data_IF_317303133034
#
_entry.id   IF_317303133034
#
_cell.length_a   1.000
_cell.length_b   1.000
_cell.length_c   1.000
_cell.angle_alpha   90.00
_cell.angle_beta   90.00
_cell.angle_gamma   90.00
#
_symmetry.space_group_name_H-M   'P 1'
#
loop_
_entity.id
_entity.type
_entity.pdbx_description
1 polymer ?
#
# COMPACT_ATOMS: atom_id res chain seq x y z
N UNK A 1 -5.31 10.91 -5.06
CA UNK A 1 -4.89 9.88 -4.00
C UNK A 1 -3.33 9.16 -4.30
N UNK A 2 -3.86 8.38 -5.65
CA UNK A 2 -3.21 7.60 -6.38
C UNK A 2 -1.55 8.24 -6.44
N UNK A 3 -1.57 9.29 -6.57
CA UNK A 3 -0.36 10.04 -6.84
C UNK A 3 0.30 10.29 -5.85
N UNK A 4 -0.25 10.49 -4.85
CA UNK A 4 0.55 11.00 -3.65
C UNK A 4 0.86 9.87 -2.86
N UNK A 5 -0.08 8.60 -2.94
CA UNK A 5 0.62 7.43 -2.43
C UNK A 5 2.00 6.44 -3.63
N UNK A 6 1.98 6.76 -4.74
CA UNK A 6 2.86 6.46 -5.83
C UNK A 6 4.10 7.01 -5.51
N UNK A 7 4.29 8.66 -5.26
CA UNK A 7 4.95 9.11 -4.36
C UNK A 7 5.72 8.96 -3.30
N UNK A 8 5.10 8.92 -2.18
CA UNK A 8 5.35 8.29 -1.12
C UNK A 8 6.13 6.99 -0.74
N UNK A 9 5.48 6.12 -1.52
CA UNK A 9 5.98 4.74 -1.54
C UNK A 9 7.22 4.50 -2.63
N UNK A 10 6.96 5.00 -3.50
CA UNK A 10 8.45 4.92 -4.37
C UNK A 10 9.58 6.08 -3.48
N UNK A 11 9.55 6.93 -2.98
CA UNK A 11 10.16 7.27 -1.88
C UNK A 11 10.99 7.11 -1.01
N UNK A 12 10.14 5.67 -0.24
CA UNK A 12 10.46 4.98 0.63
C UNK A 12 10.88 3.74 0.35
N UNK A 13 10.31 3.38 -0.92
CA UNK A 13 10.69 1.94 -1.33
C UNK A 13 11.05 2.50 -2.74
N UNK A 14 12.03 2.66 -2.94
CA UNK A 14 12.85 3.29 -4.74
C UNK A 14 12.88 1.99 -5.53
N UNK A 15 13.57 0.23 -4.85
CA UNK A 15 14.18 -1.08 -5.70
C UNK A 15 12.23 -1.20 -6.04
N UNK A 16 11.49 -0.52 -5.63
CA UNK A 16 10.09 -1.63 -5.42
C UNK A 16 9.74 -1.07 -6.84
N UNK A 17 8.33 -1.63 -7.95
CA UNK A 17 8.25 -0.94 -9.57
C UNK A 17 6.78 -0.98 -9.00
N UNK A 18 6.14 0.03 -8.50
CA UNK A 18 4.94 0.33 -8.08
C UNK A 18 3.61 0.21 -9.07
N UNK A 19 4.32 0.26 -10.46
CA UNK A 19 3.32 0.16 -11.70
C UNK A 19 3.53 -0.84 -12.16
N UNK A 20 4.51 -2.21 -11.72
CA UNK A 20 4.33 -3.32 -11.86
C UNK A 20 2.66 -4.41 -12.05
N UNK A 21 2.57 -4.90 -12.82
CA UNK A 21 1.20 -5.81 -13.14
C UNK A 21 1.09 -6.60 -11.56
N UNK A 22 1.94 -7.14 -10.96
CA UNK A 22 1.74 -8.14 -9.91
C UNK A 22 2.15 -7.51 -8.89
N UNK A 23 2.35 -6.51 -8.04
CA UNK A 23 2.90 -5.46 -7.55
C UNK A 23 3.37 -6.96 -6.21
N UNK A 24 2.07 -7.63 -5.73
CA UNK A 24 2.30 -8.25 -4.46
C UNK A 24 3.55 -9.10 -4.77
N UNK A 25 3.95 -9.76 -5.80
CA UNK A 25 5.24 -10.34 -5.87
C UNK A 25 6.68 -9.83 -6.13
N UNK A 26 6.42 -8.38 -5.86
CA UNK A 26 7.53 -7.48 -5.52
C UNK A 26 7.80 -6.91 -3.93
N UNK A 27 6.96 -7.47 -3.30
CA UNK A 27 6.79 -7.01 -1.57
C UNK A 27 7.05 -8.38 -1.06
N UNK A 28 8.38 -8.06 0.36
CA UNK A 28 8.51 -9.09 0.80
C UNK A 28 7.83 -8.21 2.23
N UNK A 29 7.92 -8.93 3.44
CA UNK A 29 7.48 -8.95 4.97
C UNK A 29 7.94 -7.03 5.13
N UNK A 30 8.80 -6.87 4.68
CA UNK A 30 9.60 -5.24 5.39
C UNK A 30 8.88 -4.45 4.50
N UNK A 31 8.74 -4.88 3.33
CA UNK A 31 8.10 -3.73 2.67
C UNK A 31 6.88 -3.32 2.95
N UNK A 32 5.82 -4.59 2.65
CA UNK A 32 4.31 -4.33 3.37
C UNK A 32 4.47 -4.04 4.60
N UNK A 33 5.19 -3.88 5.99
CA UNK A 33 5.02 -3.15 7.18
C UNK A 33 5.63 -1.53 6.38
N UNK A 34 6.16 -1.54 5.83
CA UNK A 34 6.87 -0.03 5.67
C UNK A 34 5.87 0.24 4.93
N UNK A 35 5.08 -0.45 3.99
CA UNK A 35 3.62 0.45 3.38
C UNK A 35 2.62 0.75 4.30
N UNK A 36 2.65 0.13 5.45
CA UNK A 36 1.28 -0.10 6.20
C UNK A 36 1.61 1.11 7.21
N UNK A 37 2.68 1.65 7.63
CA UNK A 37 3.38 2.39 8.43
C UNK A 37 3.53 3.95 7.61
N UNK A 38 4.04 4.17 6.29
CA UNK A 38 3.77 4.92 5.62
C UNK A 38 2.10 5.53 5.57
N UNK A 39 1.05 4.62 5.17
CA UNK A 39 -0.02 5.06 4.81
C UNK A 39 -1.18 5.19 5.97
N UNK A 40 -0.50 4.62 7.19
CA UNK A 40 -1.40 5.02 8.59
C UNK A 40 -0.86 5.84 8.91
N UNK A 41 0.27 6.88 8.94
CA UNK A 41 0.75 7.88 8.89
C UNK A 41 0.30 9.18 8.29
N UNK A 42 -0.06 8.65 7.00
CA UNK A 42 -0.44 9.97 5.88
C UNK A 42 -2.11 10.28 6.15
N UNK A 43 -2.54 8.80 6.31
CA UNK A 43 -4.23 8.67 5.94
C UNK A 43 -4.58 8.47 7.23
N UNK A 44 -3.94 8.58 8.57
CA UNK A 44 -4.80 8.24 9.93
C UNK A 44 -5.58 7.04 9.43
N UNK A 45 -5.49 5.78 9.37
CA UNK A 45 -6.00 4.75 9.11
C UNK A 45 -4.89 3.46 9.62
N UNK A 46 -5.89 2.52 10.40
CA UNK A 46 -5.19 1.16 10.59
C UNK A 46 -5.23 0.26 9.90
N UNK A 47 -4.08 -0.52 9.75
CA UNK A 47 -4.52 -2.11 9.13
C UNK A 47 -3.83 -3.03 10.06
N UNK A 48 -4.25 -4.13 9.64
CA UNK A 48 -3.66 -5.14 10.10
C UNK A 48 -3.15 -6.57 9.67
N UNK A 49 -2.92 -7.63 10.35
CA UNK A 49 -2.09 -8.95 9.56
C UNK A 49 -3.38 -9.17 8.12
N UNK A 50 -4.53 -9.25 8.56
CA UNK A 50 -5.70 -9.57 7.79
C UNK A 50 -5.91 -8.76 6.08
N UNK A 51 -5.28 -7.50 6.56
CA UNK A 51 -5.36 -6.55 5.32
C UNK A 51 -4.28 -7.01 4.22
N UNK A 52 -3.59 -8.07 4.61
CA UNK A 52 -2.09 -8.55 4.07
C UNK A 52 -2.54 -9.68 2.89
N UNK A 53 -2.89 -9.42 2.01
CA UNK A 53 -3.63 -10.58 0.85
C UNK A 53 -3.11 -10.30 -0.12
N UNK A 54 -3.02 -11.04 -1.48
CA UNK A 54 -2.94 -10.93 -2.73
C UNK A 54 -3.07 -9.84 -3.16
N UNK A 55 -4.67 -9.67 -3.03
CA UNK A 55 -5.61 -9.06 -3.55
C UNK A 55 -5.30 -7.30 -3.23
N UNK A 56 -5.06 -7.23 -1.79
CA UNK A 56 -5.33 -5.76 -1.73
C UNK A 56 -4.13 -5.29 -2.09
N UNK A 57 -2.85 -6.01 -2.27
CA UNK A 57 -1.27 -5.73 -3.00
C UNK A 57 -1.32 -5.83 -4.30
N UNK A 58 -2.07 -6.48 -5.25
CA UNK A 58 -1.93 -6.90 -6.49
C UNK A 58 -1.17 -5.51 -7.29
N UNK A 59 -1.86 -4.67 -7.34
CA UNK A 59 -1.32 -3.24 -8.00
C UNK A 59 -1.34 -2.60 -7.15
N UNK A 60 -0.95 -0.84 -7.22
CA UNK A 60 -0.85 0.16 -6.55
C UNK A 60 -2.80 0.90 -6.67
N UNK A 61 -3.42 0.67 -7.77
CA UNK A 61 -4.71 0.57 -7.63
C UNK A 61 -5.53 -0.02 -6.49
N UNK A 62 -5.42 -1.53 -6.25
CA UNK A 62 -5.38 -2.02 -5.33
C UNK A 62 -5.31 -1.49 -4.22
N UNK A 63 -4.30 -0.98 -3.52
CA UNK A 63 -3.61 -0.65 -2.28
C UNK A 63 -4.71 0.76 -2.11
N UNK A 64 -4.90 1.79 -3.38
CA UNK A 64 -5.53 3.19 -3.07
C UNK A 64 -6.65 2.81 -2.54
N UNK A 65 -7.50 1.53 -3.30
CA UNK A 65 -9.28 0.72 -2.96
C UNK A 65 -8.97 0.57 -1.82
N UNK A 66 -7.81 -0.39 -0.97
CA UNK A 66 -7.92 -0.52 0.17
C UNK A 66 -8.03 0.87 1.14
N UNK A 67 -6.92 1.43 1.15
CA UNK A 67 -7.11 2.98 2.02
C UNK A 67 -8.27 3.40 1.72
N UNK A 68 -9.11 3.72 0.59
CA UNK A 68 -10.29 4.55 0.43
C UNK A 68 -11.32 3.68 1.36
N UNK A 69 -11.55 2.35 1.26
CA UNK A 69 -12.66 1.33 2.09
C UNK A 69 -12.14 1.83 3.80
N UNK A 70 -10.88 1.68 3.91
CA UNK A 70 -10.60 2.12 5.58
C UNK A 70 -11.05 3.61 5.88
N UNK A 71 -11.06 4.65 4.98
CA UNK A 71 -11.48 5.89 5.03
C UNK A 71 -12.51 5.92 4.89
N UNK A 72 -13.54 5.26 4.31
CA UNK A 72 -14.78 5.28 4.67
C UNK A 72 -15.40 4.12 5.82
N UNK A 73 -14.50 3.62 6.40
CA UNK A 73 -15.10 2.71 7.55
C UNK A 73 -14.29 3.25 8.97
N UNK A 74 -13.83 4.32 8.97
CA UNK A 74 -13.62 4.54 10.30
C UNK A 74 -14.07 5.32 11.35
#
# INVERSE_FOLDING_TARGET
MRDRLYTLLSEALPAVDFEEDFLFGELDSVSIVTIFAILSDEYKVSFDSMDITPKNFKSLDAIVAMVQTKLENR
#
